data_IF_531820279759
#
_entry.id   IF_531820279759
#
_cell.length_a   1.000
_cell.length_b   1.000
_cell.length_c   1.000
_cell.angle_alpha   90.00
_cell.angle_beta   90.00
_cell.angle_gamma   90.00
#
_symmetry.space_group_name_H-M   'P 1'
#
loop_
_entity.id
_entity.type
_entity.pdbx_description
1 polymer ?
#
# COMPACT_ATOMS: atom_id res chain seq x y z
N UNK A 1 -37.49 -3.44 -11.33
CA UNK A 1 -37.34 -1.99 -11.79
C UNK A 1 -36.03 -1.42 -12.27
N UNK A 2 -35.24 -1.22 -13.07
CA UNK A 2 -34.29 -0.64 -13.84
C UNK A 2 -34.15 1.18 -12.75
N UNK A 3 -34.91 1.38 -12.51
CA UNK A 3 -34.85 2.63 -11.67
C UNK A 3 -34.75 2.42 -9.72
N UNK A 4 -34.24 1.38 -9.14
CA UNK A 4 -34.28 1.37 -7.71
C UNK A 4 -32.97 0.77 -7.65
N UNK A 5 -32.27 0.92 -8.70
CA UNK A 5 -30.63 0.91 -8.35
C UNK A 5 -29.84 1.89 -8.64
N UNK A 6 -30.77 3.27 -8.86
CA UNK A 6 -30.06 3.95 -8.66
C UNK A 6 -30.02 5.06 -7.37
N UNK A 7 -30.34 4.34 -6.30
CA UNK A 7 -30.66 5.25 -4.93
C UNK A 7 -30.01 3.51 -4.25
N UNK A 8 -28.97 4.15 -2.69
CA UNK A 8 -28.64 2.82 -1.99
C UNK A 8 -29.39 3.72 -0.65
N UNK A 9 -30.06 2.80 0.42
CA UNK A 9 -30.43 3.33 1.38
C UNK A 9 -30.28 2.29 2.57
N UNK A 10 -29.53 2.85 3.40
CA UNK A 10 -28.94 2.21 4.50
C UNK A 10 -29.97 2.38 5.76
N UNK A 11 -30.91 1.83 6.43
CA UNK A 11 -31.52 2.60 7.82
C UNK A 11 -30.48 1.61 9.00
N UNK A 12 -30.41 2.34 10.43
CA UNK A 12 -29.92 2.03 11.26
C UNK A 12 -30.98 2.49 12.41
N UNK A 13 -31.77 2.02 13.30
CA UNK A 13 -32.49 2.21 14.38
C UNK A 13 -33.42 3.44 13.87
N UNK A 14 -33.31 4.37 14.29
CA UNK A 14 -33.53 6.27 14.36
C UNK A 14 -33.06 6.66 12.72
N UNK A 15 -32.23 6.34 12.27
CA UNK A 15 -31.40 6.57 10.72
C UNK A 15 -31.69 6.64 9.72
N UNK A 16 -32.65 7.48 8.92
CA UNK A 16 -32.33 6.64 7.27
C UNK A 16 -31.15 7.76 6.94
N UNK A 17 -30.23 7.18 5.88
CA UNK A 17 -29.72 7.72 5.03
C UNK A 17 -30.19 7.19 3.54
N UNK A 18 -30.05 8.20 2.99
CA UNK A 18 -30.35 7.86 1.07
C UNK A 18 -29.72 8.49 0.46
N UNK A 19 -28.37 8.07 -0.82
CA UNK A 19 -27.39 8.53 -1.33
C UNK A 19 -27.97 8.00 -2.77
N UNK A 20 -27.39 8.65 -3.69
CA UNK A 20 -27.75 8.47 -4.75
C UNK A 20 -26.57 7.59 -5.61
N UNK A 21 -26.31 6.89 -6.51
CA UNK A 21 -25.09 6.23 -7.07
C UNK A 21 -24.50 7.21 -7.77
N UNK A 22 -23.21 6.82 -8.21
CA UNK A 22 -22.70 7.92 -9.17
C UNK A 22 -22.96 6.95 -10.44
N UNK A 23 -22.86 8.02 -11.00
CA UNK A 23 -23.42 7.50 -12.46
C UNK A 23 -22.00 7.05 -13.26
N UNK A 24 -22.01 6.16 -14.52
CA UNK A 24 -21.10 5.03 -14.91
C UNK A 24 -20.69 3.65 -14.44
N UNK A 25 -19.79 2.83 -15.28
CA UNK A 25 -19.39 1.96 -15.11
C UNK A 25 -18.12 1.72 -14.27
N UNK A 26 -18.43 0.99 -12.42
CA UNK A 26 -17.26 0.76 -11.64
C UNK A 26 -16.01 0.12 -12.34
N UNK A 27 -14.94 -0.14 -12.01
CA UNK A 27 -13.88 -0.31 -12.16
C UNK A 27 -13.82 -1.73 -12.35
N UNK A 28 -13.48 -2.39 -13.33
CA UNK A 28 -13.32 -4.04 -13.53
C UNK A 28 -12.05 -4.68 -12.40
N UNK A 29 -12.36 -4.47 -11.18
CA UNK A 29 -11.42 -4.74 -10.34
C UNK A 29 -10.79 -6.05 -10.84
N UNK A 30 -11.37 -7.00 -11.03
CA UNK A 30 -10.68 -8.40 -11.65
C UNK A 30 -9.40 -8.55 -12.61
N UNK A 31 -9.48 -7.28 -13.67
CA UNK A 31 -8.92 -7.31 -14.48
C UNK A 31 -7.60 -6.34 -14.11
N UNK A 32 -7.62 -5.53 -12.78
CA UNK A 32 -6.52 -5.30 -11.99
C UNK A 32 -5.81 -5.74 -10.96
N UNK A 33 -6.43 -7.25 -10.51
CA UNK A 33 -5.75 -8.10 -9.51
C UNK A 33 -5.35 -9.32 -10.24
N UNK A 34 -4.32 -8.56 -10.88
CA UNK A 34 -3.48 -9.66 -11.82
C UNK A 34 -2.83 -10.63 -10.59
N UNK A 35 -2.70 -11.80 -10.64
CA UNK A 35 -2.22 -13.04 -10.31
C UNK A 35 -0.75 -12.80 -10.15
N UNK A 36 -0.14 -12.43 -11.58
CA UNK A 36 1.43 -12.71 -11.65
C UNK A 36 1.81 -11.19 -11.06
N UNK A 37 3.05 -11.78 -10.39
CA UNK A 37 4.16 -11.17 -9.60
C UNK A 37 5.57 -11.50 -10.01
N UNK A 38 6.39 -10.24 -10.27
CA UNK A 38 7.56 -10.86 -10.44
C UNK A 38 8.82 -10.76 -9.05
N UNK A 39 8.07 -10.20 -8.20
CA UNK A 39 8.71 -9.81 -6.94
C UNK A 39 7.66 -10.18 -5.37
N UNK A 40 7.42 -11.76 -5.11
CA UNK A 40 6.80 -11.61 -3.66
C UNK A 40 7.73 -11.27 -2.41
N UNK A 41 7.37 -10.56 -1.45
CA UNK A 41 8.04 -10.49 0.27
C UNK A 41 7.35 -10.94 0.97
N UNK A 42 7.43 -11.61 2.34
CA UNK A 42 7.06 -11.61 3.67
C UNK A 42 7.88 -11.17 4.26
N UNK A 43 6.82 -10.20 5.85
CA UNK A 43 7.33 -9.23 6.05
C UNK A 43 6.56 -9.41 7.28
N UNK A 44 7.19 -8.97 8.79
CA UNK A 44 6.68 -9.05 9.69
C UNK A 44 5.82 -7.27 9.77
N UNK A 45 4.52 -7.56 10.24
CA UNK A 45 3.95 -6.28 9.39
C UNK A 45 4.23 -5.27 10.97
N UNK A 46 4.78 -5.36 12.70
CA UNK A 46 4.95 -4.61 13.28
C UNK A 46 6.37 -4.17 12.64
N UNK A 47 6.82 -4.74 12.40
CA UNK A 47 8.23 -3.92 12.35
C UNK A 47 8.24 -3.31 10.98
N UNK A 48 7.67 -3.68 9.89
CA UNK A 48 7.53 -2.39 9.03
C UNK A 48 6.35 -0.94 9.24
N UNK A 49 5.70 -1.11 9.62
CA UNK A 49 4.83 -0.37 10.06
C UNK A 49 5.51 0.88 11.35
N UNK A 50 6.02 -0.32 12.39
CA UNK A 50 6.97 0.89 12.88
C UNK A 50 8.40 1.51 12.61
N UNK A 51 9.08 1.05 11.08
CA UNK A 51 9.82 1.49 10.50
C UNK A 51 8.72 2.73 9.44
N UNK A 52 7.93 2.28 8.89
CA UNK A 52 7.19 3.66 8.27
C UNK A 52 7.11 4.49 9.10
N UNK A 53 6.62 4.21 9.90
CA UNK A 53 5.91 5.75 11.22
C UNK A 53 7.25 6.25 11.74
N UNK A 54 8.45 5.83 12.01
CA UNK A 54 10.01 6.44 12.00
C UNK A 54 9.69 7.37 11.05
N UNK A 55 10.07 6.86 10.09
CA UNK A 55 10.22 7.47 8.68
C UNK A 55 9.57 8.99 8.42
N UNK A 56 7.93 8.64 8.58
CA UNK A 56 6.90 9.49 8.57
C UNK A 56 7.40 10.87 9.60
N UNK A 57 8.18 10.93 10.69
CA UNK A 57 8.43 11.88 11.54
C UNK A 57 9.37 12.68 11.31
N UNK A 58 10.35 12.45 9.73
CA UNK A 58 10.93 13.43 9.30
C UNK A 58 10.34 14.10 7.98
N UNK A 59 9.13 13.95 7.69
CA UNK A 59 7.79 14.62 6.68
C UNK A 59 7.57 15.88 6.92
N UNK A 60 7.28 16.38 7.10
CA UNK A 60 6.03 17.36 7.63
C UNK A 60 4.42 17.29 6.57
N UNK A 61 3.60 17.94 7.51
CA UNK A 61 2.33 17.77 7.12
C UNK A 61 2.53 18.75 5.88
N UNK A 62 1.91 18.13 4.63
CA UNK A 62 1.91 18.15 3.66
C UNK A 62 3.37 18.28 2.44
N UNK A 63 4.14 17.95 3.00
CA UNK A 63 5.19 16.96 2.31
C UNK A 63 4.84 16.00 1.43
N UNK A 64 4.95 15.65 0.02
CA UNK A 64 4.61 14.63 -0.50
C UNK A 64 5.95 13.91 -0.31
N UNK A 65 6.87 13.62 0.63
CA UNK A 65 8.02 12.33 0.30
C UNK A 65 8.10 11.20 0.31
N UNK A 66 8.46 10.73 -0.86
CA UNK A 66 7.97 8.93 -0.70
C UNK A 66 8.95 8.36 0.18
N UNK A 67 8.39 7.55 0.54
CA UNK A 67 9.82 6.51 1.27
C UNK A 67 10.03 5.62 0.00
N UNK A 68 11.28 5.21 0.31
CA UNK A 68 11.79 4.50 -1.16
C UNK A 68 12.25 2.93 -0.47
N UNK A 69 12.07 1.87 -0.86
CA UNK A 69 11.84 0.22 -0.27
C UNK A 69 12.82 -0.08 -1.70
N UNK A 70 14.37 -0.21 -1.34
CA UNK A 70 14.91 -1.50 -1.87
C UNK A 70 14.98 -2.43 -1.15
N UNK A 71 14.40 -3.68 -2.01
CA UNK A 71 13.61 -4.94 -1.86
C UNK A 71 15.42 -5.58 -2.70
N UNK A 72 16.05 -6.83 -1.85
CA UNK A 72 17.42 -7.45 -1.96
C UNK A 72 16.75 -8.82 -1.53
N UNK A 73 17.54 -9.97 -1.57
CA UNK A 73 17.54 -10.98 -1.10
C UNK A 73 17.84 -10.66 0.57
N UNK A 74 16.87 -11.01 1.47
CA UNK A 74 16.92 -11.35 2.40
C UNK A 74 16.79 -9.73 3.47
N UNK A 75 16.79 -8.62 2.85
CA UNK A 75 16.94 -7.58 3.22
C UNK A 75 16.03 -6.70 2.45
N UNK A 76 14.99 -5.66 3.49
CA UNK A 76 14.26 -4.65 2.72
C UNK A 76 14.91 -3.36 3.02
N UNK A 77 15.76 -2.71 2.46
CA UNK A 77 16.11 -1.08 3.08
C UNK A 77 15.10 -0.31 2.86
N UNK A 78 14.67 0.55 3.73
CA UNK A 78 13.59 1.69 3.57
C UNK A 78 14.21 3.15 4.22
N UNK A 79 14.29 3.66 2.65
CA UNK A 79 15.00 4.92 2.81
C UNK A 79 14.24 6.37 2.52
N UNK A 80 14.08 7.51 3.54
CA UNK A 80 13.45 8.65 3.06
C UNK A 80 14.30 10.02 3.67
N UNK A 81 14.30 11.14 2.43
CA UNK A 81 15.14 11.99 2.53
C UNK A 81 13.90 13.38 2.95
N UNK A 82 14.50 14.14 3.43
CA UNK A 82 13.88 15.37 3.73
C UNK A 82 14.73 16.73 3.96
N UNK A 83 14.01 17.63 3.98
CA UNK A 83 14.64 18.97 4.29
C UNK A 83 15.29 19.07 6.16
N UNK A 84 14.60 18.11 6.59
CA UNK A 84 15.09 17.79 8.39
C UNK A 84 15.80 16.91 8.82
N UNK A 85 16.12 15.98 7.57
CA UNK A 85 16.98 15.11 7.78
C UNK A 85 16.26 13.42 7.12
N UNK A 86 17.66 12.51 6.89
CA UNK A 86 17.24 11.66 6.32
C UNK A 86 16.93 10.02 7.29
N UNK A 87 16.65 9.33 7.01
CA UNK A 87 16.64 7.85 7.37
C UNK A 87 16.68 6.68 6.80
N UNK A 88 17.61 5.60 7.26
CA UNK A 88 17.98 4.55 6.48
C UNK A 88 17.90 3.59 7.69
N UNK A 89 16.77 2.69 6.98
CA UNK A 89 16.28 1.57 8.18
C UNK A 89 16.57 0.18 7.66
N UNK A 90 17.34 -0.74 8.17
CA UNK A 90 16.91 -2.17 6.90
C UNK A 90 15.84 -3.52 7.81
N UNK A 91 15.26 -3.95 7.11
CA UNK A 91 14.35 -4.98 7.66
C UNK A 91 14.80 -6.14 7.09
N UNK A 92 14.39 -7.19 7.69
CA UNK A 92 14.85 -9.08 7.67
C UNK A 92 13.35 -9.12 6.82
N UNK A 93 13.24 -9.90 5.82
CA UNK A 93 12.31 -10.20 4.77
C UNK A 93 12.54 -11.49 4.10
N UNK A 94 11.92 -12.34 3.95
CA UNK A 94 11.46 -13.36 2.88
C UNK A 94 11.27 -12.93 1.63
N UNK A 95 12.03 -12.94 0.75
CA UNK A 95 12.20 -12.65 -0.86
C UNK A 95 11.55 -13.90 -1.66
N UNK A 96 11.28 -14.04 -2.43
CA UNK A 96 10.86 -14.67 -3.81
C UNK A 96 10.79 -13.72 -5.34
N UNK A 97 11.41 -13.89 -5.94
CA UNK A 97 12.21 -13.18 -7.27
C UNK A 97 12.85 -11.85 -7.14
N UNK A 98 12.23 -10.95 -8.24
CA UNK A 98 13.25 -10.27 -8.31
C UNK A 98 14.05 -9.03 -7.49
N UNK A 99 15.01 -8.53 -7.14
CA UNK A 99 15.17 -7.42 -6.69
C UNK A 99 14.53 -6.40 -6.98
N UNK A 100 13.49 -4.92 -6.60
CA UNK A 100 12.92 -3.81 -6.89
C UNK A 100 13.47 -2.56 -6.07
N UNK A 101 13.05 -1.88 -6.51
CA UNK A 101 12.78 -0.68 -5.68
C UNK A 101 12.31 0.07 -6.18
N UNK A 102 11.32 0.81 -5.33
CA UNK A 102 10.01 1.06 -5.43
C UNK A 102 9.75 2.57 -4.43
N UNK A 103 8.76 3.44 -4.65
CA UNK A 103 8.37 4.66 -4.32
C UNK A 103 6.93 4.58 -3.73
N UNK A 104 6.23 4.90 -2.45
CA UNK A 104 5.56 4.66 -1.82
C UNK A 104 5.12 6.19 -0.94
N UNK A 105 4.06 6.82 -1.39
CA UNK A 105 3.79 7.17 -0.25
C UNK A 105 3.31 6.67 1.50
N UNK A 106 4.10 6.48 2.24
CA UNK A 106 3.74 6.23 3.75
C UNK A 106 2.81 6.18 4.02
N UNK A 107 1.60 7.09 3.71
CA UNK A 107 0.50 7.03 4.60
C UNK A 107 -0.13 5.73 4.26
N UNK A 108 -0.12 5.05 2.70
CA UNK A 108 -1.34 3.86 2.50
C UNK A 108 -0.64 3.14 3.05
N UNK A 109 0.46 2.71 3.37
CA UNK A 109 1.29 1.75 4.00
C UNK A 109 0.29 1.31 5.35
N UNK A 110 0.54 2.56 6.06
CA UNK A 110 0.47 2.82 7.29
C UNK A 110 -1.34 2.55 7.82
N UNK A 111 -2.18 3.19 6.70
CA UNK A 111 -3.51 3.37 6.29
C UNK A 111 -3.82 1.76 6.41
N UNK A 112 -3.18 1.04 5.66
CA UNK A 112 -3.19 -0.53 5.50
C UNK A 112 -2.87 -1.38 6.14
N UNK A 113 -1.89 -1.11 6.81
CA UNK A 113 -0.93 -2.12 7.59
C UNK A 113 -1.46 -2.26 9.41
N UNK A 114 -2.41 -1.15 9.63
CA UNK A 114 -2.80 -0.74 10.73
C UNK A 114 -4.34 -1.47 11.37
N UNK A 115 -5.10 -2.19 10.20
CA UNK A 115 -5.93 -3.07 9.88
C UNK A 115 -6.35 -4.22 9.75
N UNK A 116 -5.04 -4.65 9.82
CA UNK A 116 -4.75 -6.04 9.50
C UNK A 116 -4.53 -6.58 10.64
N UNK A 117 -5.15 -7.52 11.04
CA UNK A 117 -4.66 -8.12 12.17
C UNK A 117 -3.83 -9.08 12.62
N UNK A 118 -3.08 -9.79 11.00
CA UNK A 118 -2.25 -10.80 10.70
C UNK A 118 -0.97 -10.35 11.60
N UNK A 119 0.29 -10.89 11.83
CA UNK A 119 1.38 -10.52 12.14
C UNK A 119 2.00 -10.25 11.21
N UNK A 120 2.06 -11.23 10.05
CA UNK A 120 3.03 -11.36 8.77
C UNK A 120 2.22 -10.78 7.65
N UNK A 121 2.78 -10.21 6.91
CA UNK A 121 2.19 -9.70 5.56
C UNK A 121 2.50 -10.00 4.19
N UNK A 122 2.03 -10.04 3.00
CA UNK A 122 2.68 -10.47 2.07
C UNK A 122 2.52 -9.51 0.99
N UNK A 123 3.60 -8.92 0.46
CA UNK A 123 3.42 -7.75 -0.66
C UNK A 123 3.94 -8.43 -1.94
N UNK A 124 3.44 -8.12 -2.97
CA UNK A 124 3.35 -8.52 -4.57
C UNK A 124 3.38 -7.29 -5.59
N UNK A 125 4.55 -7.90 -5.89
CA UNK A 125 4.97 -6.70 -7.09
C UNK A 125 5.45 -7.35 -8.03
N UNK A 126 4.96 -6.38 -9.26
CA UNK A 126 5.71 -6.21 -11.06
C UNK A 126 6.64 -5.76 -11.48
N UNK A 127 6.71 -5.06 -11.21
CA UNK A 127 7.46 -3.82 -11.29
C UNK A 127 7.70 -2.20 -10.41
N UNK A 128 8.13 -1.53 -10.62
CA UNK A 128 8.82 -0.16 -9.73
C UNK A 128 7.25 0.97 -10.56
N UNK A 129 6.58 0.33 -11.34
CA UNK A 129 5.52 1.51 -11.85
C UNK A 129 4.23 0.63 -11.62
N UNK A 130 4.18 -0.36 -11.39
CA UNK A 130 3.08 -1.41 -11.33
C UNK A 130 2.35 -1.17 -9.93
N UNK A 131 0.89 -1.37 -9.09
CA UNK A 131 0.90 -1.28 -7.62
C UNK A 131 1.11 -2.37 -6.88
N UNK A 132 1.67 -1.73 -5.71
CA UNK A 132 1.58 -3.01 -4.51
C UNK A 132 0.56 -3.55 -4.40
N UNK A 133 0.60 -4.80 -3.89
CA UNK A 133 -0.36 -5.42 -3.64
C UNK A 133 -0.27 -6.45 -1.95
N UNK A 134 -0.76 -6.14 -1.12
CA UNK A 134 -1.06 -6.57 0.19
C UNK A 134 -2.01 -7.65 0.02
N UNK A 135 -1.65 -8.88 0.41
CA UNK A 135 -3.14 -9.73 0.16
C UNK A 135 -2.31 -10.72 1.02
N UNK A 136 -3.84 -11.51 1.92
CA UNK A 136 -3.74 -12.86 2.92
C UNK A 136 -3.37 -13.67 1.28
N UNK A 137 -2.72 -14.76 2.08
CA UNK A 137 -3.43 -16.29 1.08
C UNK A 137 -4.60 -17.18 1.20
N UNK A 138 -5.32 -16.33 2.04
CA UNK A 138 -6.92 -17.49 2.42
C UNK A 138 -7.65 -16.43 1.39
N UNK A 139 -7.35 -14.94 1.12
CA UNK A 139 -7.94 -14.05 0.06
C UNK A 139 -8.95 -13.22 0.84
N UNK A 140 -9.17 -13.42 2.11
CA UNK A 140 -9.86 -12.54 2.85
C UNK A 140 -10.01 -10.92 2.97
N UNK A 141 -9.25 -10.54 2.06
CA UNK A 141 -8.56 -9.16 1.77
C UNK A 141 -7.33 -8.79 0.73
N UNK A 142 -7.49 -7.20 0.47
CA UNK A 142 -6.42 -6.97 -1.05
C UNK A 142 -6.50 -5.78 -1.19
N UNK A 143 -5.45 -4.75 -0.37
CA UNK A 143 -4.68 -3.64 -0.74
C UNK A 143 -4.13 -3.40 -1.83
N UNK A 144 -4.27 -2.25 -2.83
CA UNK A 144 -3.48 -1.97 -3.81
C UNK A 144 -3.34 -0.05 -3.42
N UNK A 145 -1.59 -0.65 -3.24
CA UNK A 145 -1.09 0.75 -3.00
C UNK A 145 -0.14 1.18 -4.33
N UNK A 146 -0.99 1.89 -5.59
CA UNK A 146 0.10 3.05 -6.26
C UNK A 146 1.49 3.14 -5.68
N UNK A 147 2.37 2.63 -6.59
CA UNK A 147 4.08 3.83 -6.33
C UNK A 147 3.92 5.35 -6.45
N UNK A 148 4.50 6.08 -6.56
CA UNK A 148 5.29 6.83 -6.58
C UNK A 148 6.54 7.40 -7.21
N UNK A 149 6.78 8.49 -7.97
CA UNK A 149 8.08 8.31 -8.84
C UNK A 149 9.02 9.20 -7.94
N UNK A 150 9.84 8.50 -8.03
CA UNK A 150 11.30 9.35 -7.02
C UNK A 150 12.43 9.55 -8.19
N UNK A 151 13.03 10.38 -8.28
CA UNK A 151 14.64 10.36 -8.61
C UNK A 151 15.53 9.94 -7.70
N UNK A 152 16.45 8.94 -8.54
CA UNK A 152 17.46 8.13 -7.68
C UNK A 152 18.85 8.79 -8.11
N UNK A 153 18.64 9.93 -8.42
CA UNK A 153 19.86 11.03 -8.54
C UNK A 153 19.93 11.82 -7.64
N UNK A 154 19.36 11.44 -6.49
CA UNK A 154 19.34 12.69 -5.03
C UNK A 154 20.23 12.17 -3.84
N UNK A 155 21.13 11.12 -4.12
CA UNK A 155 22.32 11.46 -3.47
C UNK A 155 23.04 12.73 -3.15
#
# INVERSE_FOLDING_TARGET
>A
SRRQRQMCIRDSENTTVVSRLIEGEYFKIDQMLSSDYDTKVRINKRELLDCIDRATLLVKEGDKKPIIMNITDGNMELRINSFIGSMNEDIDIDKDGKDIMIGFNPKFFIDALRVIDEEEVNLYMVNPKAPCFIKDDEGKFIYLILPVNFNTAAN
#
